data_IF_384801118621
#
_entry.id   IF_384801118621
#
_cell.length_a   1.000
_cell.length_b   1.000
_cell.length_c   1.000
_cell.angle_alpha   90.00
_cell.angle_beta   90.00
_cell.angle_gamma   90.00
#
_symmetry.space_group_name_H-M   'P 1'
#
loop_
_entity.id
_entity.type
_entity.pdbx_description
1 polymer ?
#
# COMPACT_ATOMS: atom_id res chain seq x y z
N UNK A 1 -4.57 10.35 13.84
CA UNK A 1 -5.13 9.58 12.65
C UNK A 1 -6.39 8.44 12.98
N UNK A 2 -7.10 9.36 11.84
CA UNK A 2 -8.65 8.38 11.81
C UNK A 2 -8.35 6.75 11.01
N UNK A 3 -8.93 5.87 11.73
CA UNK A 3 -9.18 4.84 10.36
C UNK A 3 -10.76 5.11 9.86
N UNK A 4 -10.54 4.58 8.12
CA UNK A 4 -11.96 4.98 7.26
C UNK A 4 -13.03 4.85 7.71
N UNK A 5 -13.99 5.15 7.51
CA UNK A 5 -15.32 4.97 8.37
C UNK A 5 -16.25 4.51 6.75
N UNK A 6 -15.32 4.62 5.42
CA UNK A 6 -16.22 4.75 4.14
C UNK A 6 -16.18 2.78 3.82
N UNK A 7 -15.71 1.78 5.28
CA UNK A 7 -16.35 0.66 5.26
C UNK A 7 -15.32 0.19 3.80
N UNK A 8 -15.63 -1.44 3.76
CA UNK A 8 -14.62 -2.41 2.72
C UNK A 8 -15.98 -2.79 1.19
N UNK A 9 -16.55 -1.59 1.27
CA UNK A 9 -17.54 -1.93 -0.20
C UNK A 9 -16.87 -2.17 -1.42
N UNK A 10 -17.65 -2.93 -2.27
CA UNK A 10 -16.84 -2.75 -3.87
C UNK A 10 -16.82 -1.64 -4.64
N UNK A 11 -15.28 -1.20 -4.77
CA UNK A 11 -14.71 -0.12 -5.50
C UNK A 11 -14.30 0.94 -4.76
N UNK A 12 -15.20 1.35 -3.33
CA UNK A 12 -14.81 2.02 -2.30
C UNK A 12 -13.58 2.76 -2.50
N UNK A 13 -12.39 2.19 -2.31
CA UNK A 13 -10.86 2.95 -2.06
C UNK A 13 -10.17 3.09 -4.04
N UNK A 14 -11.34 2.85 -5.48
CA UNK A 14 -10.71 2.59 -6.75
C UNK A 14 -11.33 4.14 -6.97
N UNK A 15 -12.10 4.52 -5.94
CA UNK A 15 -12.69 6.38 -6.72
C UNK A 15 -11.50 7.34 -6.33
N UNK A 16 -11.02 7.47 -7.26
CA UNK A 16 -9.67 8.53 -7.15
C UNK A 16 -10.25 10.20 -6.69
N UNK A 17 -11.51 10.51 -7.32
CA UNK A 17 -11.92 11.53 -6.82
C UNK A 17 -12.48 11.99 -5.40
N UNK A 18 -12.39 10.46 -4.62
CA UNK A 18 -12.15 10.84 -2.79
C UNK A 18 -10.93 10.38 -2.38
N UNK A 19 -10.31 9.36 -3.39
CA UNK A 19 -8.94 8.60 -2.42
C UNK A 19 -7.84 8.51 -3.74
N UNK A 20 -7.80 10.04 -3.58
CA UNK A 20 -6.31 10.39 -5.16
C UNK A 20 -5.18 10.01 -4.78
N UNK A 21 -4.76 9.36 -3.36
CA UNK A 21 -3.33 9.11 -3.38
C UNK A 21 -3.31 8.18 -1.98
N UNK A 22 -2.15 6.82 -2.07
CA UNK A 22 -2.37 5.92 -0.93
C UNK A 22 -0.69 6.29 -0.48
N UNK A 23 -0.48 5.80 0.31
CA UNK A 23 0.95 6.35 1.24
C UNK A 23 1.18 4.58 2.18
N UNK A 24 2.34 4.29 1.77
CA UNK A 24 2.56 2.97 2.84
C UNK A 24 3.50 3.35 3.98
N UNK A 25 3.58 2.76 5.04
CA UNK A 25 5.13 2.51 5.82
C UNK A 25 5.71 1.83 6.32
N UNK A 26 6.58 1.04 6.36
CA UNK A 26 6.98 -0.24 6.48
C UNK A 26 8.14 -0.39 7.43
N UNK A 27 8.98 -1.71 7.62
CA UNK A 27 10.11 -1.93 7.91
C UNK A 27 10.51 -3.15 7.94
N UNK A 28 10.07 -3.74 6.68
CA UNK A 28 9.85 -4.71 6.30
C UNK A 28 12.15 -5.27 5.93
N UNK A 29 12.32 -6.33 5.45
CA UNK A 29 13.42 -6.32 4.25
C UNK A 29 13.94 -5.17 3.41
N UNK A 30 14.71 -4.30 3.42
CA UNK A 30 15.57 -3.31 2.86
C UNK A 30 15.77 -3.94 1.03
N UNK A 31 15.23 -3.31 0.39
CA UNK A 31 15.73 -3.41 -1.16
C UNK A 31 15.64 -2.09 -1.99
N UNK A 32 16.72 -1.61 -2.81
CA UNK A 32 16.26 -1.27 -3.72
C UNK A 32 16.11 -1.26 -4.68
N UNK A 33 15.44 -0.96 -6.11
CA UNK A 33 14.90 -1.49 -7.72
C UNK A 33 15.80 -0.89 -8.50
N UNK A 34 16.16 -1.08 -9.38
CA UNK A 34 16.32 -0.65 -10.67
C UNK A 34 15.29 -0.86 -11.00
N UNK A 35 15.43 0.67 -12.71
CA UNK A 35 14.17 0.37 -14.05
C UNK A 35 14.62 -1.02 -14.40
N UNK A 36 15.40 -1.74 -14.50
CA UNK A 36 15.69 -3.08 -15.00
C UNK A 36 14.90 -4.01 -14.27
N UNK A 37 14.43 -3.92 -13.20
CA UNK A 37 14.12 -5.07 -12.32
C UNK A 37 14.49 -5.64 -11.65
N UNK A 38 15.82 -4.97 -11.66
CA UNK A 38 16.99 -5.69 -10.43
C UNK A 38 16.89 -5.44 -9.03
N UNK A 39 17.06 -6.18 -8.06
CA UNK A 39 16.97 -5.99 -6.68
C UNK A 39 18.30 -5.60 -6.31
N UNK A 40 18.35 -4.78 -5.14
CA UNK A 40 19.57 -5.11 -4.59
C UNK A 40 19.24 -4.74 -3.31
N UNK A 41 19.60 -5.87 -2.40
CA UNK A 41 19.29 -5.90 -0.79
C UNK A 41 19.84 -4.87 -0.03
N UNK A 42 19.33 -4.07 0.75
CA UNK A 42 19.94 -2.97 1.68
C UNK A 42 20.20 -3.27 2.70
N UNK A 43 19.67 -4.27 3.70
CA UNK A 43 19.39 -4.44 5.02
C UNK A 43 17.65 -5.52 5.40
N UNK A 44 18.09 -6.30 6.52
CA UNK A 44 17.23 -7.47 7.15
C UNK A 44 15.93 -6.66 7.72
N UNK A 45 14.82 -7.38 7.42
CA UNK A 45 13.93 -6.85 8.18
C UNK A 45 13.91 -6.00 9.66
N UNK A 46 13.59 -5.23 10.17
CA UNK A 46 13.08 -4.19 11.19
C UNK A 46 14.39 -3.34 11.57
N UNK A 47 14.86 -3.35 10.57
CA UNK A 47 16.39 -2.26 11.11
C UNK A 47 16.19 -0.75 10.66
N UNK A 48 15.02 -0.55 9.78
CA UNK A 48 14.80 1.01 9.66
C UNK A 48 12.97 1.14 9.52
N UNK A 49 12.42 2.15 9.67
CA UNK A 49 11.31 2.37 8.48
C UNK A 49 11.65 2.60 7.22
N UNK A 50 11.08 2.55 6.27
CA UNK A 50 10.76 3.57 4.83
C UNK A 50 9.43 3.37 4.26
N UNK A 51 9.17 4.52 3.82
CA UNK A 51 7.93 4.52 3.02
C UNK A 51 7.67 5.43 1.93
N UNK A 52 6.82 5.13 1.00
CA UNK A 52 6.14 5.64 -0.07
C UNK A 52 5.05 5.78 -0.77
N UNK A 53 4.57 6.05 -1.70
CA UNK A 53 3.37 6.47 -2.74
C UNK A 53 3.50 4.66 -3.35
N UNK A 54 1.59 4.12 -3.19
CA UNK A 54 1.26 3.36 -3.64
C UNK A 54 -0.03 3.68 -4.64
N UNK A 55 0.00 3.11 -5.73
CA UNK A 55 -1.24 3.47 -6.62
C UNK A 55 -2.73 2.49 -6.25
N UNK A 56 -3.65 3.96 -6.92
CA UNK A 56 -4.78 3.06 -6.70
C UNK A 56 -5.08 1.62 -7.05
N UNK A 57 -5.93 1.19 -5.71
CA UNK A 57 -5.92 -0.18 -6.00
C UNK A 57 -6.75 -0.48 -6.99
N UNK A 58 -6.17 -1.77 -7.70
CA UNK A 58 -7.11 -3.04 -8.83
C UNK A 58 -8.31 -3.08 -8.27
N UNK A 59 -8.45 -3.54 -7.49
CA UNK A 59 -9.39 -4.55 -6.55
C UNK A 59 -9.56 -3.78 -5.09
N UNK A 60 -11.15 -3.44 -5.01
CA UNK A 60 -11.53 -2.53 -3.48
C UNK A 60 -12.55 -3.45 -3.04
N UNK A 61 -12.50 -4.30 -2.17
CA UNK A 61 -13.39 -5.23 -1.23
C UNK A 61 -13.28 -5.18 -0.25
N UNK A 62 -13.27 -6.55 0.58
CA UNK A 62 -12.91 -6.88 2.09
C UNK A 62 -11.18 -6.84 1.93
N UNK A 63 -10.85 -6.94 0.73
CA UNK A 63 -9.17 -6.74 0.40
C UNK A 63 -9.21 -5.61 -0.64
N UNK A 64 -7.91 -4.85 -0.42
CA UNK A 64 -7.36 -3.67 -1.34
C UNK A 64 -6.11 -4.43 -1.97
N UNK A 65 -5.99 -4.32 -3.62
CA UNK A 65 -4.94 -5.33 -4.32
C UNK A 65 -4.30 -4.29 -4.75
N UNK A 66 -2.77 -3.94 -4.84
CA UNK A 66 -2.42 -3.41 -5.81
C UNK A 66 -0.86 -3.65 -6.37
N UNK A 67 -0.38 -2.77 -7.51
CA UNK A 67 0.90 -3.30 -7.99
C UNK A 67 1.82 -2.13 -7.99
N UNK A 68 2.26 -1.93 -6.12
CA UNK A 68 3.27 -1.03 -6.15
C UNK A 68 4.41 -1.41 -6.79
N UNK A 69 4.58 -2.78 -6.73
CA UNK A 69 6.06 -3.44 -7.40
C UNK A 69 6.45 -3.21 -8.70
N UNK A 70 5.92 -2.23 -9.68
CA UNK A 70 5.82 -1.70 -10.75
C UNK A 70 6.55 -0.17 -10.12
N UNK A 71 7.78 -0.32 -9.92
CA UNK A 71 8.55 1.19 -8.76
C UNK A 71 8.75 2.14 -9.93
N UNK A 72 8.94 1.95 -11.63
CA UNK A 72 8.98 3.02 -11.66
C UNK A 72 7.62 3.46 -12.89
N UNK A 73 6.18 2.79 -12.91
CA UNK A 73 5.18 3.35 -13.77
C UNK A 73 4.60 4.24 -12.73
N UNK A 74 4.09 5.60 -13.48
CA UNK A 74 3.81 6.84 -13.01
C UNK A 74 2.32 6.44 -12.21
N UNK A 75 1.68 5.60 -12.19
CA UNK A 75 0.64 5.15 -11.88
C UNK A 75 0.80 5.03 -10.04
N UNK A 76 2.47 4.64 -9.97
CA UNK A 76 2.60 4.65 -8.14
C UNK A 76 3.09 5.50 -7.28
N UNK A 77 2.84 6.72 -8.36
CA UNK A 77 3.43 8.11 -7.87
C UNK A 77 5.48 7.86 -8.03
N UNK A 78 5.65 8.99 -7.25
CA UNK A 78 7.18 9.33 -7.41
C UNK A 78 8.37 8.52 -6.58
N UNK A 79 7.41 8.20 -5.15
CA UNK A 79 7.96 7.47 -4.45
C UNK A 79 7.62 5.83 -4.27
N UNK A 80 7.12 5.22 -5.32
CA UNK A 80 6.66 3.92 -5.17
C UNK A 80 7.35 2.95 -4.56
N UNK A 81 6.55 2.41 -3.22
CA UNK A 81 7.01 1.49 -2.46
C UNK A 81 6.27 -0.24 -2.30
N UNK A 82 7.08 -1.23 -2.55
CA UNK A 82 6.78 -2.08 -2.44
C UNK A 82 6.57 -2.78 -1.34
N UNK A 83 5.66 -3.52 -0.67
CA UNK A 83 5.94 -4.39 0.72
C UNK A 83 6.70 -5.47 0.77
N UNK A 84 7.61 -5.74 1.17
CA UNK A 84 7.98 -7.37 1.20
C UNK A 84 8.39 -8.07 2.57
N UNK A 85 9.11 -8.50 3.32
CA UNK A 85 9.37 -9.82 4.30
C UNK A 85 9.23 -8.79 5.58
N UNK A 86 8.74 -8.94 6.65
CA UNK A 86 8.57 -7.94 7.57
C UNK A 86 7.44 -6.39 7.50
N UNK A 87 7.12 -6.58 6.41
CA UNK A 87 6.04 -5.32 6.52
C UNK A 87 4.72 -5.92 6.80
N UNK A 88 4.42 -7.42 6.81
CA UNK A 88 3.25 -7.29 7.22
C UNK A 88 2.72 -7.02 8.43
N UNK A 89 1.39 -6.31 8.23
CA UNK A 89 1.05 -5.60 9.65
C UNK A 89 1.01 -3.99 8.94
N UNK A 90 1.72 -3.85 8.49
CA UNK A 90 2.47 -2.11 8.05
C UNK A 90 0.95 -1.72 7.41
N UNK A 91 1.12 -0.09 8.01
CA UNK A 91 -0.37 0.08 7.30
C UNK A 91 -0.57 0.49 5.83
N UNK A 92 -1.58 0.99 5.42
CA UNK A 92 -1.85 1.48 3.92
C UNK A 92 -2.72 2.92 4.33
N UNK A 93 -2.35 4.11 3.92
CA UNK A 93 -3.31 5.21 4.11
C UNK A 93 -3.40 5.43 3.07
N UNK A 94 -5.21 6.00 3.19
CA UNK A 94 -5.30 6.95 2.37
C UNK A 94 -5.67 8.49 2.37
N UNK A 95 -5.77 9.39 2.09
CA UNK A 95 -6.35 10.50 1.50
C UNK A 95 -7.56 10.73 1.75
N UNK A 96 -8.31 10.91 2.31
CA UNK A 96 -10.12 10.93 1.95
C UNK A 96 -10.47 12.75 1.67
N UNK A 97 -10.33 13.20 0.73
CA UNK A 97 -10.38 14.30 -0.42
C UNK A 97 -12.11 14.83 0.39
N UNK A 98 -13.12 14.05 0.64
CA UNK A 98 -14.23 14.63 1.00
C UNK A 98 -14.15 14.84 2.83
N UNK A 99 -13.30 14.03 3.25
CA UNK A 99 -13.28 14.40 4.69
C UNK A 99 -11.81 15.45 5.02
N UNK A 100 -11.47 15.96 3.94
CA UNK A 100 -9.95 16.34 3.94
C UNK A 100 -8.88 16.26 4.94
N UNK A 101 -8.84 14.89 5.10
CA UNK A 101 -7.86 13.79 6.30
C UNK A 101 -7.32 12.99 5.92
N UNK A 102 -6.00 12.70 5.92
CA UNK A 102 -5.56 11.33 5.85
C UNK A 102 -6.31 10.01 7.11
N UNK A 103 -6.69 8.78 6.29
CA UNK A 103 -6.79 7.94 7.08
C UNK A 103 -6.22 6.57 6.70
N UNK A 104 -6.54 5.85 7.82
CA UNK A 104 -5.63 4.26 7.84
C UNK A 104 -7.30 3.63 6.91
N UNK A 105 -6.73 2.71 5.96
CA UNK A 105 -7.85 2.02 4.97
C UNK A 105 -7.59 0.28 5.10
N UNK A 106 -6.54 0.20 5.08
CA UNK A 106 -5.54 -1.53 5.35
C UNK A 106 -4.86 -1.84 6.03
N UNK A 107 -3.89 -2.75 6.41
CA UNK A 107 -2.85 -3.36 6.89
C UNK A 107 -2.39 -4.39 5.62
N UNK A 108 -1.09 -4.85 5.18
CA UNK A 108 -0.40 -5.59 4.88
C UNK A 108 -0.23 -6.48 4.95
N UNK A 109 -1.09 -7.67 4.00
CA UNK A 109 -1.28 -8.95 4.52
C UNK A 109 -0.24 -9.73 3.50
N UNK A 110 0.30 -9.28 2.46
CA UNK A 110 0.52 -10.38 1.33
C UNK A 110 1.23 -9.76 0.56
N UNK A 111 2.26 -10.21 -0.04
CA UNK A 111 3.24 -9.85 -1.50
C UNK A 111 3.50 -11.01 -2.33
N UNK A 112 3.64 -10.81 -3.65
CA UNK A 112 4.09 -11.86 -4.43
C UNK A 112 5.15 -12.12 -4.86
N UNK A 113 6.08 -12.53 -4.18
CA UNK A 113 7.57 -12.29 -3.78
C UNK A 113 8.17 -11.14 -3.97
N UNK A 114 9.76 -11.18 -4.09
CA UNK A 114 10.79 -10.49 -3.68
C UNK A 114 10.61 -9.45 -5.55
N UNK A 115 10.63 -10.43 -6.04
CA UNK A 115 10.55 -9.71 -7.95
C UNK A 115 9.03 -9.99 -8.25
N UNK A 116 8.19 -9.90 -7.39
CA UNK A 116 6.53 -9.67 -7.57
C UNK A 116 6.17 -8.22 -7.92
N UNK A 117 5.09 -8.11 -7.91
CA UNK A 117 4.53 -6.48 -8.73
C UNK A 117 3.47 -6.31 -7.26
N UNK A 118 2.32 -7.68 -6.97
CA UNK A 118 1.21 -7.18 -5.97
C UNK A 118 1.80 -7.11 -4.77
N UNK A 119 0.64 -6.67 -3.90
CA UNK A 119 1.05 -6.29 -2.53
C UNK A 119 -1.02 -6.81 -2.55
N UNK A 120 -1.02 -7.26 -0.95
CA UNK A 120 -2.43 -7.33 -0.57
C UNK A 120 -2.57 -7.18 0.88
N UNK A 121 -3.31 -5.89 0.75
CA UNK A 121 -3.64 -5.43 1.88
C UNK A 121 -5.51 -6.19 2.19
N UNK A 122 -5.53 -6.50 3.77
CA UNK A 122 -6.70 -6.30 4.20
C UNK A 122 -7.16 -5.01 4.91
N UNK A 123 -8.76 -5.42 4.20
CA UNK A 123 -9.26 -3.39 4.65
C UNK A 123 -10.06 -3.96 5.97
N UNK A 124 -9.79 -2.69 6.84
CA UNK A 124 -10.33 -2.86 8.34
C UNK A 124 -11.95 -3.13 8.40
N UNK A 125 -12.18 -4.15 8.31
CA UNK A 125 -13.89 -4.61 8.82
C UNK A 125 -14.25 -4.12 9.62
N UNK A 126 -13.74 -3.63 10.62
CA UNK A 126 -14.50 -2.98 12.12
C UNK A 126 -15.78 -2.14 11.81
N UNK A 127 -16.66 -1.89 10.48
CA UNK A 127 -18.25 -1.30 10.42
C UNK A 127 -19.03 -2.59 10.05
N UNK A 128 -18.84 -3.40 9.96
CA UNK A 128 -20.01 -4.57 9.53
C UNK A 128 -20.08 -5.33 10.64
N UNK A 129 -20.06 -5.49 12.17
CA UNK A 129 -21.01 -6.37 13.19
C UNK A 129 -21.60 -5.17 14.10
#
# INVERSE_FOLDING_TARGET
>A
MSVTDAGTGKGVYQNRSRYPVFYRMGSGTQYTGAASGALTRIAGAYAWKTGGTVGSPLISDWSLVSNPGYLYQSVNGPLASYGTPGDSGSPLFAWDAVKKQWVLVAVLNGYAGEKGKTNWFNGDSRQGM
#
